data_IF_738573657233
#
_entry.id   IF_738573657233
#
_cell.length_a   1.000
_cell.length_b   1.000
_cell.length_c   1.000
_cell.angle_alpha   90.00
_cell.angle_beta   90.00
_cell.angle_gamma   90.00
#
_symmetry.space_group_name_H-M   'P 1'
#
loop_
_entity.id
_entity.type
_entity.pdbx_description
1 polymer ?
#
# COMPACT_ATOMS: atom_id res chain seq x y z
N UNK A 1 8.25 -37.52 -72.39
CA UNK A 1 8.56 -36.10 -71.81
C UNK A 1 8.64 -36.15 -70.30
N UNK A 2 10.22 -36.60 -69.65
CA UNK A 2 10.30 -36.50 -68.15
C UNK A 2 11.05 -35.47 -67.70
N UNK A 3 10.01 -34.75 -67.15
CA UNK A 3 10.24 -33.52 -66.47
C UNK A 3 11.31 -33.64 -65.26
N UNK A 4 12.94 -33.76 -65.72
CA UNK A 4 13.71 -33.93 -64.61
C UNK A 4 13.60 -32.52 -63.41
N UNK A 5 13.00 -33.07 -62.19
CA UNK A 5 12.90 -31.93 -60.88
C UNK A 5 14.80 -32.00 -60.47
N UNK A 6 15.17 -30.63 -60.92
CA UNK A 6 16.79 -30.41 -60.29
C UNK A 6 16.35 -30.14 -58.97
N UNK A 7 17.07 -31.34 -58.25
CA UNK A 7 17.06 -31.01 -56.39
C UNK A 7 17.26 -29.47 -56.05
N UNK A 8 16.90 -28.85 -55.47
CA UNK A 8 16.81 -27.50 -54.84
C UNK A 8 17.62 -28.33 -53.37
N UNK A 9 18.72 -28.09 -53.03
CA UNK A 9 19.44 -28.17 -52.19
C UNK A 9 18.95 -26.61 -51.24
N UNK A 10 18.07 -27.16 -50.01
CA UNK A 10 17.83 -26.28 -49.01
C UNK A 10 19.49 -26.20 -48.19
N UNK A 11 20.31 -25.01 -48.20
CA UNK A 11 20.96 -24.61 -47.65
C UNK A 11 21.06 -24.90 -46.39
N UNK A 12 20.34 -25.48 -45.48
CA UNK A 12 20.26 -25.92 -44.21
C UNK A 12 21.30 -25.87 -43.19
N UNK A 13 22.29 -24.72 -43.20
CA UNK A 13 23.29 -24.12 -42.69
C UNK A 13 22.31 -24.46 -40.61
N UNK A 14 23.25 -25.24 -40.06
CA UNK A 14 22.28 -25.66 -38.51
C UNK A 14 23.14 -24.70 -37.54
N UNK A 15 22.81 -24.14 -36.80
CA UNK A 15 23.05 -23.62 -35.93
C UNK A 15 24.46 -24.36 -34.83
N UNK A 16 25.03 -23.19 -34.40
CA UNK A 16 26.36 -24.11 -34.08
C UNK A 16 26.15 -23.76 -32.02
N UNK A 17 26.70 -24.99 -31.55
CA UNK A 17 27.01 -24.68 -30.37
C UNK A 17 27.50 -23.30 -29.95
N UNK A 18 28.42 -23.04 -30.82
CA UNK A 18 29.19 -21.58 -30.06
C UNK A 18 28.23 -20.17 -30.26
N UNK A 19 27.42 -20.10 -31.41
CA UNK A 19 26.15 -19.35 -31.44
C UNK A 19 25.48 -19.08 -30.69
N UNK A 20 24.97 -20.46 -29.72
CA UNK A 20 23.44 -20.46 -29.27
C UNK A 20 24.53 -20.49 -27.49
N UNK A 21 25.91 -20.15 -27.31
CA UNK A 21 26.40 -20.21 -26.10
C UNK A 21 26.60 -18.84 -25.71
N UNK A 22 27.42 -17.87 -26.52
CA UNK A 22 27.29 -16.86 -27.11
C UNK A 22 25.64 -15.78 -26.53
N UNK A 23 24.93 -16.18 -27.29
CA UNK A 23 23.47 -15.99 -26.61
C UNK A 23 23.25 -15.56 -25.61
N UNK A 24 23.05 -17.18 -24.69
CA UNK A 24 22.55 -17.41 -23.63
C UNK A 24 23.65 -16.44 -22.52
N UNK A 25 24.82 -16.37 -22.90
CA UNK A 25 25.69 -15.71 -22.13
C UNK A 25 25.25 -13.60 -21.98
N UNK A 26 25.02 -13.39 -23.09
CA UNK A 26 24.46 -12.05 -23.70
C UNK A 26 23.14 -11.72 -23.00
N UNK A 27 22.47 -13.07 -22.91
CA UNK A 27 21.23 -12.60 -22.09
C UNK A 27 21.11 -12.68 -20.93
N UNK A 28 22.23 -13.78 -20.23
CA UNK A 28 22.36 -13.67 -18.97
C UNK A 28 23.06 -12.25 -18.14
N UNK A 29 23.96 -11.51 -19.01
CA UNK A 29 24.71 -10.53 -18.39
C UNK A 29 23.54 -9.48 -18.43
N UNK A 30 22.26 -9.42 -19.57
CA UNK A 30 21.52 -8.51 -19.64
C UNK A 30 20.11 -8.73 -18.54
N UNK A 31 20.44 -9.91 -18.15
CA UNK A 31 19.21 -10.48 -17.34
C UNK A 31 19.64 -9.63 -15.47
N UNK A 32 20.66 -10.11 -15.07
CA UNK A 32 21.27 -9.84 -14.40
C UNK A 32 21.33 -8.24 -13.93
N UNK A 33 21.65 -7.50 -14.86
CA UNK A 33 21.52 -6.10 -14.58
C UNK A 33 20.01 -5.52 -14.36
N UNK A 34 19.14 -5.78 -15.63
CA UNK A 34 17.58 -5.36 -15.61
C UNK A 34 16.90 -5.76 -13.95
N UNK A 35 16.96 -7.40 -13.38
CA UNK A 35 16.23 -7.63 -12.25
C UNK A 35 16.42 -6.85 -10.97
N UNK A 36 17.40 -6.63 -10.49
CA UNK A 36 17.11 -4.96 -9.18
C UNK A 36 16.45 -4.30 -9.37
N UNK A 37 17.14 -3.18 -10.86
CA UNK A 37 16.20 -2.54 -10.87
C UNK A 37 14.41 -2.43 -10.97
N UNK A 38 14.03 -3.89 -11.82
CA UNK A 38 12.71 -4.11 -12.11
C UNK A 38 11.90 -4.49 -10.38
N UNK A 39 13.00 -4.65 -9.40
CA UNK A 39 12.12 -4.70 -8.16
C UNK A 39 12.18 -3.42 -7.25
N UNK A 40 13.07 -2.99 -7.86
CA UNK A 40 12.66 -1.63 -7.41
C UNK A 40 11.82 -0.44 -7.44
N UNK A 41 11.44 -0.73 -8.99
CA UNK A 41 10.14 -0.14 -9.69
C UNK A 41 8.61 -0.77 -9.31
N UNK A 42 8.71 -2.09 -9.28
CA UNK A 42 7.34 -2.56 -8.27
C UNK A 42 7.39 -2.45 -7.30
N UNK A 43 8.20 -1.89 -6.33
CA UNK A 43 7.77 -1.50 -4.54
C UNK A 43 7.82 0.06 -4.78
N UNK A 44 8.47 0.82 -5.69
CA UNK A 44 7.93 2.37 -5.68
C UNK A 44 6.42 1.98 -6.27
N UNK A 45 6.11 1.75 -7.25
CA UNK A 45 4.33 1.29 -7.35
C UNK A 45 3.58 1.39 -6.20
N UNK A 46 4.41 -0.17 -5.71
CA UNK A 46 2.93 -0.63 -4.55
C UNK A 46 3.17 0.90 -3.26
N UNK A 47 3.86 1.32 -3.37
CA UNK A 47 4.02 2.36 -2.31
C UNK A 47 2.94 3.66 -2.86
N UNK A 48 3.33 3.97 -4.31
CA UNK A 48 2.17 5.14 -4.88
C UNK A 48 1.13 4.47 -4.42
N UNK A 49 0.17 3.15 -4.93
CA UNK A 49 -0.83 2.78 -4.71
C UNK A 49 -1.67 3.04 -3.21
N UNK A 50 -0.56 2.39 -2.11
CA UNK A 50 -1.09 2.69 -0.65
C UNK A 50 -0.91 3.76 -0.49
N UNK A 51 -0.27 5.01 -0.75
CA UNK A 51 -0.34 6.76 -0.65
C UNK A 51 -1.44 6.88 -0.98
N UNK A 52 -1.58 6.45 -2.23
CA UNK A 52 -3.34 6.65 -3.29
C UNK A 52 -4.51 6.46 -2.18
N UNK A 53 -4.36 5.06 -2.07
CA UNK A 53 -5.15 5.05 -0.87
C UNK A 53 -5.72 5.36 0.35
N UNK A 54 -4.59 5.92 0.88
CA UNK A 54 -4.34 6.73 2.14
C UNK A 54 -5.05 8.13 2.03
N UNK A 55 -4.42 8.61 0.74
CA UNK A 55 -5.31 9.90 0.68
C UNK A 55 -6.58 9.90 0.26
N UNK A 56 -7.10 8.81 -0.51
CA UNK A 56 -8.59 9.26 -0.45
C UNK A 56 -9.39 8.46 0.47
N UNK A 57 -8.84 7.86 1.40
CA UNK A 57 -9.71 7.44 3.02
C UNK A 57 -9.39 8.75 3.43
N UNK A 58 -8.59 9.57 3.38
CA UNK A 58 -8.42 11.00 4.47
C UNK A 58 -9.58 11.88 3.69
N UNK A 59 -9.72 12.15 2.43
CA UNK A 59 -10.54 13.03 1.74
C UNK A 59 -12.01 12.33 2.27
N UNK A 60 -12.34 11.20 2.28
CA UNK A 60 -13.47 10.28 2.88
C UNK A 60 -13.55 10.57 4.16
N UNK A 61 -13.09 11.00 5.03
CA UNK A 61 -12.91 10.67 6.61
C UNK A 61 -13.41 12.60 6.76
N UNK A 62 -12.69 13.71 5.99
CA UNK A 62 -13.17 15.31 5.82
C UNK A 62 -14.57 15.14 5.43
N UNK A 63 -14.87 14.48 4.56
CA UNK A 63 -16.11 14.60 4.09
C UNK A 63 -17.26 14.48 4.95
N UNK A 64 -16.55 13.34 5.62
CA UNK A 64 -17.87 12.86 6.85
C UNK A 64 -17.76 13.56 7.81
N UNK A 65 -16.64 13.93 7.98
CA UNK A 65 -16.55 15.14 9.25
C UNK A 65 -17.41 16.72 8.73
N UNK A 66 -16.92 16.92 7.67
CA UNK A 66 -18.07 17.93 7.44
C UNK A 66 -19.43 17.65 7.24
N UNK A 67 -19.90 16.78 7.55
CA UNK A 67 -21.00 16.85 7.65
C UNK A 67 -21.99 16.40 8.92
N UNK A 68 -21.20 15.74 9.71
CA UNK A 68 -21.24 15.01 11.17
C UNK A 68 -20.79 15.96 12.41
N UNK A 69 -19.69 16.57 12.06
CA UNK A 69 -18.46 17.21 12.87
C UNK A 69 -18.30 16.74 13.96
N UNK A 70 -17.56 14.65 13.10
CA UNK A 70 -16.63 13.45 14.17
C UNK A 70 -16.39 12.69 13.43
N UNK A 71 -15.70 12.00 12.87
CA UNK A 71 -15.52 11.04 12.27
C UNK A 71 -15.88 10.07 12.32
N UNK A 72 -16.03 9.08 11.33
CA UNK A 72 -16.75 7.62 11.24
C UNK A 72 -16.15 6.84 12.18
N UNK A 73 -17.17 6.30 12.91
CA UNK A 73 -17.14 5.22 13.84
C UNK A 73 -16.28 4.06 13.04
N UNK A 74 -14.97 3.55 13.73
CA UNK A 74 -14.54 2.05 13.18
C UNK A 74 -14.90 1.25 14.36
N UNK A 75 -16.64 0.81 14.16
CA UNK A 75 -17.09 -0.14 14.36
C UNK A 75 -17.80 0.63 16.12
N UNK A 76 -17.95 -0.49 16.96
CA UNK A 76 -18.66 -0.32 18.26
C UNK A 76 -17.92 0.59 19.24
N UNK A 77 -17.10 1.27 19.15
CA UNK A 77 -15.82 2.08 20.04
C UNK A 77 -14.66 1.34 20.35
N UNK A 78 -14.21 -0.02 20.07
CA UNK A 78 -13.09 -0.68 20.00
C UNK A 78 -11.60 0.14 19.17
N UNK A 79 -10.36 0.36 20.11
CA UNK A 79 -9.15 1.01 18.76
C UNK A 79 -8.92 -0.43 18.30
N UNK A 80 -9.10 -1.45 17.43
CA UNK A 80 -9.16 -2.51 16.60
C UNK A 80 -10.21 -3.05 16.64
N UNK A 81 -10.86 -2.35 15.14
CA UNK A 81 -12.07 -2.94 14.48
C UNK A 81 -11.98 -4.36 14.09
N UNK A 82 -10.65 -5.35 14.13
CA UNK A 82 -10.75 -6.58 13.66
C UNK A 82 -11.08 -6.07 11.96
N UNK A 83 -11.64 -7.93 12.35
CA UNK A 83 -12.23 -7.80 10.90
C UNK A 83 -13.96 -7.68 10.83
N UNK A 84 -14.17 -7.00 11.98
CA UNK A 84 -15.55 -6.68 12.02
C UNK A 84 -15.72 -4.83 10.57
N UNK A 85 -16.86 -5.16 10.50
CA UNK A 85 -17.32 -3.56 10.09
C UNK A 85 -16.03 -3.14 8.96
N UNK A 86 -15.82 -4.21 7.95
CA UNK A 86 -15.18 -3.92 6.65
C UNK A 86 -13.78 -3.35 7.47
N UNK A 87 -12.88 -3.64 8.52
CA UNK A 87 -11.86 -3.33 8.96
C UNK A 87 -11.79 -1.98 9.48
N UNK A 88 -13.19 -1.23 10.00
CA UNK A 88 -13.57 -0.35 10.11
C UNK A 88 -13.98 0.41 9.32
N UNK A 89 -14.08 0.64 8.21
CA UNK A 89 -14.69 1.19 6.97
C UNK A 89 -16.28 1.19 6.66
N UNK A 90 -16.99 0.26 7.52
CA UNK A 90 -18.64 0.20 7.22
C UNK A 90 -18.93 1.91 7.60
N UNK A 91 -18.97 2.37 8.41
CA UNK A 91 -19.28 3.77 8.78
C UNK A 91 -19.10 5.52 7.62
N UNK A 92 -17.63 4.61 6.79
CA UNK A 92 -17.86 6.12 5.62
C UNK A 92 -18.77 5.14 4.71
N UNK A 93 -19.83 4.23 4.22
CA UNK A 93 -20.11 3.86 3.54
C UNK A 93 -21.45 3.83 4.20
N UNK A 94 -22.12 3.55 5.08
CA UNK A 94 -23.42 3.93 5.75
C UNK A 94 -23.80 4.90 6.72
N UNK A 95 -24.49 5.29 7.00
CA UNK A 95 -25.17 6.03 7.96
C UNK A 95 -24.73 5.27 9.75
N UNK A 96 -24.39 6.04 10.41
CA UNK A 96 -24.12 5.61 11.52
C UNK A 96 -25.29 5.81 12.70
N UNK A 97 -26.43 5.75 12.28
CA UNK A 97 -27.85 6.16 12.87
C UNK A 97 -27.95 7.95 12.75
N UNK A 98 -27.05 8.65 12.35
CA UNK A 98 -27.40 10.30 12.23
C UNK A 98 -28.04 10.99 11.40
N UNK A 99 -28.67 11.59 12.08
CA UNK A 99 -29.67 12.12 10.82
C UNK A 99 -29.14 12.97 9.53
N UNK A 100 -27.71 13.63 9.77
CA UNK A 100 -27.21 14.76 8.96
C UNK A 100 -26.04 14.03 8.05
N UNK A 101 -26.21 12.66 8.41
CA UNK A 101 -25.37 12.36 6.99
C UNK A 101 -25.92 11.77 5.57
N UNK A 102 -24.59 12.17 4.75
CA UNK A 102 -25.26 12.56 3.38
C UNK A 102 -24.31 11.70 2.21
N UNK A 103 -23.40 10.85 2.97
CA UNK A 103 -23.23 9.81 2.18
C UNK A 103 -22.94 8.68 1.34
N UNK A 104 -22.67 7.62 0.47
CA UNK A 104 -21.22 7.42 1.10
C UNK A 104 -20.18 8.01 0.69
N UNK A 105 -19.21 8.25 1.68
CA UNK A 105 -18.17 9.13 1.77
C UNK A 105 -16.85 7.98 0.72
N UNK A 106 -17.03 6.95 1.03
CA UNK A 106 -16.40 5.46 -0.12
C UNK A 106 -17.41 4.52 -0.58
N UNK A 107 -17.07 4.10 -1.68
CA UNK A 107 -18.05 3.40 -3.12
C UNK A 107 -18.26 2.05 -2.10
N UNK A 108 -16.51 1.45 -1.78
CA UNK A 108 -16.08 -0.20 -1.05
C UNK A 108 -14.85 0.55 -0.08
N UNK A 109 -14.81 -0.44 0.70
CA UNK A 109 -13.36 -0.30 1.57
C UNK A 109 -12.30 -0.57 0.47
N UNK A 110 -11.73 -0.31 1.28
CA UNK A 110 -10.08 -0.40 0.59
C UNK A 110 -9.79 -1.92 0.35
N UNK A 111 -8.85 -2.03 -0.97
CA UNK A 111 -8.80 -3.66 -0.65
C UNK A 111 -7.46 -4.33 -0.19
N UNK A 112 -6.85 -5.37 -0.14
CA UNK A 112 -5.59 -5.69 0.28
C UNK A 112 -4.34 -5.15 0.20
N UNK A 113 -3.72 -4.80 1.21
CA UNK A 113 -2.38 -4.18 0.95
C UNK A 113 -1.57 -4.68 -0.25
N UNK A 114 -0.83 -4.09 -0.68
CA UNK A 114 0.61 -4.66 -1.32
C UNK A 114 1.15 -5.76 -1.05
N UNK A 115 0.91 -6.08 0.44
CA UNK A 115 2.24 -7.02 1.00
C UNK A 115 1.23 -8.10 1.45
N UNK A 116 -0.34 -8.51 1.40
CA UNK A 116 -1.01 -8.96 1.85
C UNK A 116 -1.64 -8.82 3.03
N UNK A 117 -1.93 -7.88 3.41
CA UNK A 117 -2.21 -7.41 4.95
C UNK A 117 -3.55 -6.65 3.94
N UNK A 118 -4.26 -6.31 5.35
CA UNK A 118 -5.35 -5.25 5.40
C UNK A 118 -5.10 -3.74 5.58
N UNK A 119 -5.87 -2.52 5.36
CA UNK A 119 -5.89 -1.37 5.72
C UNK A 119 -7.11 -1.18 7.10
N UNK A 120 -6.97 -1.29 7.76
CA UNK A 120 -7.83 -0.88 9.16
C UNK A 120 -7.96 0.72 9.80
N UNK A 121 -8.62 1.37 9.58
CA UNK A 121 -9.38 2.81 10.00
C UNK A 121 -9.51 2.38 11.31
N UNK A 122 -9.17 3.27 12.28
CA UNK A 122 -9.91 3.67 13.94
C UNK A 122 -9.64 4.62 13.77
N UNK A 123 -10.27 5.15 15.21
CA UNK A 123 -10.20 6.70 15.94
C UNK A 123 -10.21 6.75 17.42
N UNK A 124 -9.14 6.69 17.81
CA UNK A 124 -9.09 6.78 19.66
C UNK A 124 -8.28 8.14 19.74
N UNK A 125 -7.65 7.99 21.49
CA UNK A 125 -6.86 8.84 21.88
C UNK A 125 -5.52 8.02 22.13
N UNK A 126 -4.97 8.87 21.48
CA UNK A 126 -3.07 8.22 21.65
C UNK A 126 -2.42 8.88 22.44
N UNK A 127 -1.46 8.25 23.31
CA UNK A 127 -0.42 8.53 24.41
C UNK A 127 0.83 7.85 23.71
N UNK A 128 2.22 8.55 23.41
CA UNK A 128 2.86 7.91 22.86
C UNK A 128 3.70 8.77 21.95
N UNK A 129 4.80 7.99 20.84
CA UNK A 129 5.64 8.76 19.78
C UNK A 129 5.32 8.98 18.32
N UNK A 130 5.11 10.44 17.73
CA UNK A 130 4.72 10.34 16.14
C UNK A 130 5.83 10.42 15.69
N UNK A 131 5.72 10.34 14.16
CA UNK A 131 7.23 11.07 13.78
C UNK A 131 6.67 11.79 12.54
N UNK A 132 7.22 13.10 12.15
CA UNK A 132 6.63 13.48 11.00
C UNK A 132 6.92 13.83 9.55
N UNK A 133 6.94 14.10 8.76
CA UNK A 133 7.55 14.02 7.36
C UNK A 133 9.16 14.09 7.35
N UNK A 134 9.78 14.75 8.28
CA UNK A 134 11.35 15.09 8.36
C UNK A 134 11.81 13.78 9.26
N UNK A 135 11.10 12.76 9.77
CA UNK A 135 10.91 12.03 10.63
C UNK A 135 12.01 12.28 11.97
N UNK A 136 11.08 13.54 12.33
CA UNK A 136 11.81 14.18 13.82
C UNK A 136 10.20 13.26 14.58
N UNK A 137 10.59 12.96 16.07
CA UNK A 137 9.90 12.63 16.86
C UNK A 137 8.72 13.49 17.67
N UNK A 138 7.70 13.42 17.88
CA UNK A 138 6.61 14.06 18.24
C UNK A 138 5.85 13.68 19.32
N UNK A 139 6.20 14.14 19.94
CA UNK A 139 5.77 13.09 21.79
C UNK A 139 4.19 13.72 21.57
N UNK A 140 2.99 12.63 21.71
CA UNK A 140 1.48 12.45 22.00
C UNK A 140 0.79 12.41 23.35
N UNK A 141 0.04 12.80 23.83
CA UNK A 141 -0.76 12.63 25.16
C UNK A 141 -1.88 12.68 25.18
N UNK A 142 -2.66 11.69 25.66
CA UNK A 142 -4.04 11.72 25.36
C UNK A 142 -4.77 12.50 24.25
N UNK A 143 -4.13 12.36 23.27
CA UNK A 143 -4.69 13.16 22.03
C UNK A 143 -5.19 12.15 20.86
N UNK A 144 -6.41 13.55 20.85
CA UNK A 144 -7.80 12.41 19.83
C UNK A 144 -7.14 12.29 18.77
N UNK A 145 -7.42 11.26 17.63
CA UNK A 145 -6.64 11.25 16.30
C UNK A 145 -7.63 10.24 15.43
N UNK A 146 -7.32 10.25 14.15
CA UNK A 146 -8.19 9.41 13.19
C UNK A 146 -6.71 8.68 12.39
N UNK A 147 -6.88 7.14 12.53
CA UNK A 147 -5.51 6.85 11.76
C UNK A 147 -6.20 5.23 10.71
N UNK A 148 -5.11 5.44 9.99
CA UNK A 148 -5.20 4.16 8.99
C UNK A 148 -3.86 3.49 9.15
N UNK A 149 -4.49 2.05 9.46
CA UNK A 149 -2.86 1.66 9.50
C UNK A 149 -2.94 0.76 8.06
N UNK A 150 -1.91 -0.03 8.03
CA UNK A 150 -1.68 -0.50 6.78
C UNK A 150 -0.63 -1.70 7.48
N UNK A 151 -1.28 -2.85 7.34
CA UNK A 151 -0.26 -4.30 7.89
C UNK A 151 -0.01 -4.95 6.40
N UNK A 152 0.89 -5.83 7.11
CA UNK A 152 1.02 -6.95 6.05
C UNK A 152 2.70 -6.90 5.60
N UNK A 153 3.29 -5.97 6.18
CA UNK A 153 4.69 -6.38 5.72
C UNK A 153 5.33 -7.29 6.52
N UNK A 154 6.23 -7.95 5.68
CA UNK A 154 7.21 -9.24 6.11
C UNK A 154 8.44 -8.88 6.48
N UNK A 155 8.82 -7.70 6.88
CA UNK A 155 10.45 -7.27 7.11
C UNK A 155 10.15 -6.22 7.35
N UNK A 156 10.63 -5.77 9.35
CA UNK A 156 11.26 -4.28 9.37
C UNK A 156 11.86 -3.31 8.06
N UNK A 157 12.76 -3.95 7.40
CA UNK A 157 13.52 -3.05 6.93
C UNK A 157 12.59 -2.42 5.36
N UNK A 158 11.29 -3.66 5.11
CA UNK A 158 10.41 -2.66 4.46
C UNK A 158 9.70 -2.15 4.94
N UNK A 159 9.15 -2.46 6.02
CA UNK A 159 8.07 -1.24 6.72
C UNK A 159 9.07 -0.23 6.99
N UNK A 160 9.82 0.21 7.41
CA UNK A 160 10.72 1.30 7.62
C UNK A 160 11.10 2.51 6.31
N UNK A 161 11.14 1.16 5.27
CA UNK A 161 11.47 2.11 4.06
C UNK A 161 10.24 2.82 3.18
N UNK A 162 9.37 1.93 3.58
CA UNK A 162 7.46 2.65 3.16
C UNK A 162 7.39 3.43 4.23
N UNK A 163 7.38 3.86 4.85
CA UNK A 163 6.96 4.77 6.07
C UNK A 163 7.44 6.08 6.32
N UNK A 164 8.97 6.05 5.43
CA UNK A 164 9.67 7.11 5.10
C UNK A 164 8.98 8.00 3.83
N UNK A 165 8.54 7.49 2.83
CA UNK A 165 7.84 7.78 1.74
C UNK A 165 6.55 8.45 2.37
N UNK A 166 5.54 7.61 3.26
CA UNK A 166 4.09 7.93 3.41
C UNK A 166 4.20 8.78 4.46
N UNK A 167 5.66 9.23 4.91
CA UNK A 167 5.39 10.44 6.08
C UNK A 167 5.95 11.61 5.15
N UNK A 168 6.63 11.41 4.18
CA UNK A 168 6.78 12.53 3.10
C UNK A 168 5.95 12.92 2.21
N UNK A 169 4.69 12.05 2.38
CA UNK A 169 3.18 12.51 1.56
C UNK A 169 2.24 12.74 2.28
N UNK A 170 1.74 12.19 3.63
CA UNK A 170 0.63 12.55 4.22
C UNK A 170 0.85 12.61 5.81
N UNK A 171 2.18 13.17 6.06
CA UNK A 171 2.24 13.93 7.27
C UNK A 171 2.79 12.77 7.92
N UNK A 172 1.89 12.36 9.16
CA UNK A 172 2.19 11.51 10.32
C UNK A 172 2.27 10.09 10.23
N UNK A 173 2.87 9.64 10.83
CA UNK A 173 2.99 7.96 11.59
C UNK A 173 3.44 7.56 12.68
N UNK A 174 3.35 6.45 12.85
CA UNK A 174 4.24 5.39 13.58
C UNK A 174 4.10 4.33 13.28
N UNK A 175 5.34 3.14 13.71
CA UNK A 175 5.48 2.28 13.08
C UNK A 175 5.23 1.08 14.45
N UNK A 176 5.13 -0.51 14.01
CA UNK A 176 4.62 -1.28 15.02
C UNK A 176 4.83 -2.38 14.86
N UNK A 177 4.88 -3.60 15.47
CA UNK A 177 4.78 -4.69 15.07
C UNK A 177 3.56 -5.84 16.25
N UNK A 178 2.85 -6.98 15.65
CA UNK A 178 1.60 -7.30 16.08
C UNK A 178 1.67 -8.68 15.46
N UNK A 179 2.18 -9.73 16.44
CA UNK A 179 2.22 -11.37 16.11
C UNK A 179 2.87 -11.58 15.44
N UNK A 180 4.18 -11.09 15.09
CA UNK A 180 5.68 -11.19 14.03
C UNK A 180 5.07 -10.48 12.58
N UNK A 181 4.01 -9.79 12.85
CA UNK A 181 3.71 -8.88 11.06
C UNK A 181 3.81 -7.36 11.73
N UNK A 182 4.33 -7.05 11.04
CA UNK A 182 5.04 -5.73 10.90
C UNK A 182 3.98 -4.25 10.20
N UNK A 183 3.73 -3.55 11.26
CA UNK A 183 2.31 -2.68 10.14
C UNK A 183 2.96 -1.31 10.60
N UNK A 184 1.98 0.02 9.67
CA UNK A 184 2.05 1.18 9.51
C UNK A 184 1.22 1.77 10.03
N UNK A 185 1.25 2.46 10.91
CA UNK A 185 -0.16 3.65 11.36
C UNK A 185 -0.39 4.87 10.98
N UNK A 186 -0.56 5.61 10.35
CA UNK A 186 -0.76 6.60 9.51
C UNK A 186 -2.23 7.36 10.11
N UNK A 187 -1.53 8.56 10.81
CA UNK A 187 -2.57 9.69 11.52
C UNK A 187 -2.67 10.67 10.26
N UNK A 188 -4.19 10.08 9.11
CA UNK A 188 -5.08 11.12 8.89
C UNK A 188 -5.77 12.56 9.51
N UNK A 189 -5.79 12.38 10.79
CA UNK A 189 -6.04 13.48 11.60
C UNK A 189 -5.40 13.22 12.74
N UNK A 190 -5.47 14.78 13.53
CA UNK A 190 -5.05 14.95 15.09
C UNK A 190 -5.37 15.66 15.71
N UNK A 191 -6.12 16.11 16.84
CA UNK A 191 -6.25 17.36 17.39
C UNK A 191 -4.50 18.31 17.99
N UNK A 192 -4.75 19.18 17.95
CA UNK A 192 -3.81 20.33 18.16
C UNK A 192 -3.12 20.36 16.66
N UNK A 193 -3.07 19.50 15.68
CA UNK A 193 -2.56 20.08 14.53
C UNK A 193 -3.79 20.60 13.53
#
# INVERSE_FOLDING_TARGET
MFFSLSNLRRNNRGFTLVELLVVIAIIGILAAIITPSAFRAVEKGKVSRVVADVRAIKAAGYAYYADTGDWPKAGQESYDPGSSDDYGFLYFMKADGSTVWNGPYLEKPPGVTPWGGHYRYWKSRITGTVYDAAGNPIAVNNTRCAVVTIGGFPEQGIRDAVDRRIRESVGYSYVGEENGTYYISVIIWMEGL
#
